data_IF_995155297128
#
_entry.id   IF_995155297128
#
_cell.length_a   1.000
_cell.length_b   1.000
_cell.length_c   1.000
_cell.angle_alpha   90.00
_cell.angle_beta   90.00
_cell.angle_gamma   90.00
#
_symmetry.space_group_name_H-M   'P 1'
#
loop_
_entity.id
_entity.type
_entity.pdbx_description
1 polymer ?
#
# COMPACT_ATOMS: atom_id res chain seq x y z
N UNK A 1 9.61 41.80 44.76
CA UNK A 1 9.32 40.36 44.80
C UNK A 1 8.37 39.92 45.73
N UNK A 2 7.60 39.83 44.88
CA UNK A 2 6.07 39.45 45.48
C UNK A 2 5.71 37.91 45.20
N UNK A 3 5.62 36.64 46.50
CA UNK A 3 5.08 35.24 45.93
C UNK A 3 3.77 35.33 46.36
N UNK A 4 3.53 34.54 45.29
CA UNK A 4 2.42 34.13 45.09
C UNK A 4 2.11 32.60 44.94
N UNK A 5 1.69 32.57 46.24
CA UNK A 5 1.28 30.71 46.95
C UNK A 5 0.27 30.65 46.02
N UNK A 6 0.72 29.20 45.22
CA UNK A 6 -0.46 28.26 44.49
C UNK A 6 -0.69 27.18 45.34
N UNK A 7 -2.13 27.46 46.01
CA UNK A 7 -2.65 26.01 46.41
C UNK A 7 -2.49 24.96 45.36
N UNK A 8 -2.17 23.90 45.89
CA UNK A 8 -2.43 22.31 45.01
C UNK A 8 -3.29 22.33 45.42
N UNK A 9 -4.74 22.31 44.32
CA UNK A 9 -5.73 21.36 44.26
C UNK A 9 -6.00 20.16 43.73
N UNK A 10 -5.96 18.94 44.80
CA UNK A 10 -6.09 17.88 44.40
C UNK A 10 -7.02 17.38 43.38
N UNK A 11 -6.35 16.88 42.28
CA UNK A 11 -7.26 16.39 41.49
C UNK A 11 -7.57 14.58 41.78
N UNK A 12 -9.11 14.91 41.80
CA UNK A 12 -10.12 14.10 41.77
C UNK A 12 -9.89 12.79 40.53
N UNK A 13 -8.82 11.57 40.75
CA UNK A 13 -8.80 10.60 40.30
C UNK A 13 -10.32 9.99 40.18
N UNK A 14 -11.03 10.04 38.92
CA UNK A 14 -11.80 8.86 38.33
C UNK A 14 -11.70 8.09 38.37
N UNK A 15 -11.59 6.89 38.80
CA UNK A 15 -11.57 5.56 38.50
C UNK A 15 -12.62 5.22 37.42
N UNK A 16 -11.98 5.10 36.74
CA UNK A 16 -12.96 4.81 35.19
C UNK A 16 -13.42 2.53 35.36
N UNK A 17 -14.07 1.86 35.54
CA UNK A 17 -14.28 1.12 35.78
C UNK A 17 -13.82 0.08 34.90
N UNK A 18 -13.07 -0.79 35.13
CA UNK A 18 -12.35 -1.51 34.40
C UNK A 18 -13.47 -2.22 33.58
N UNK A 19 -14.12 -2.20 33.32
CA UNK A 19 -14.44 -3.13 31.46
C UNK A 19 -13.26 -3.79 30.46
N UNK A 20 -12.99 -4.86 30.76
CA UNK A 20 -12.01 -4.97 29.64
C UNK A 20 -12.93 -5.06 28.65
N UNK A 21 -12.39 -4.30 27.60
CA UNK A 21 -12.68 -4.66 25.96
C UNK A 21 -11.75 -5.46 25.33
N UNK A 22 -12.04 -6.30 25.55
CA UNK A 22 -10.98 -7.67 25.31
C UNK A 22 -12.38 -8.23 24.29
N UNK A 23 -12.32 -7.48 23.25
CA UNK A 23 -13.22 -8.17 22.08
C UNK A 23 -13.24 -7.14 21.04
N UNK A 24 -12.86 -6.09 20.81
CA UNK A 24 -13.19 -5.06 19.81
C UNK A 24 -11.52 -4.83 19.10
N UNK A 25 -10.82 -5.76 18.88
CA UNK A 25 -9.71 -5.70 18.07
C UNK A 25 -10.64 -6.53 16.67
N UNK A 26 -11.47 -5.39 16.05
CA UNK A 26 -11.58 -5.24 14.86
C UNK A 26 -10.50 -4.32 14.05
N UNK A 27 -9.31 -5.36 13.95
CA UNK A 27 -8.13 -5.32 12.89
C UNK A 27 -8.47 -6.19 12.33
N UNK A 28 -9.15 -6.16 11.49
CA UNK A 28 -9.72 -6.49 10.34
C UNK A 28 -9.26 -5.85 9.08
N UNK A 29 -7.95 -4.84 9.60
CA UNK A 29 -7.35 -4.17 8.45
C UNK A 29 -6.03 -5.13 7.87
N UNK A 30 -6.22 -5.67 6.81
CA UNK A 30 -6.10 -6.20 5.67
C UNK A 30 -4.78 -5.40 5.58
N UNK A 31 -3.56 -6.82 6.04
CA UNK A 31 -2.34 -6.02 5.71
C UNK A 31 -1.97 -5.46 4.80
N UNK A 32 -1.13 -4.23 4.83
CA UNK A 32 -0.50 -3.22 4.01
C UNK A 32 -0.20 -3.93 2.96
N UNK A 33 -0.74 -3.84 1.86
CA UNK A 33 0.00 -4.27 0.66
C UNK A 33 1.29 -3.23 -0.16
N UNK A 34 2.52 -3.70 -0.34
CA UNK A 34 3.63 -3.00 -0.48
C UNK A 34 3.99 -3.32 -2.10
N UNK A 35 4.48 -2.85 -2.79
CA UNK A 35 5.09 -3.24 -3.96
C UNK A 35 6.73 -2.26 -3.27
N UNK A 36 7.84 -3.18 -3.32
CA UNK A 36 9.36 -2.63 -2.65
C UNK A 36 9.96 -2.89 -4.09
N UNK A 37 10.69 -1.12 -4.04
CA UNK A 37 11.35 -0.67 -5.48
C UNK A 37 12.62 -0.83 -5.35
N UNK A 38 12.83 0.26 -4.45
CA UNK A 38 14.66 0.48 -3.58
C UNK A 38 15.44 -0.72 -3.63
N UNK A 39 15.24 -1.83 -4.15
CA UNK A 39 16.04 -3.56 -3.75
C UNK A 39 16.09 -3.44 -5.93
N UNK A 40 15.55 -2.66 -6.33
CA UNK A 40 15.43 -3.43 -7.80
C UNK A 40 16.16 -1.84 -8.89
N UNK A 41 17.11 -2.32 -9.70
CA UNK A 41 17.28 -1.59 -11.04
C UNK A 41 16.65 -1.61 -11.83
N UNK A 42 15.65 -0.90 -11.97
CA UNK A 42 14.53 -1.17 -13.08
C UNK A 42 15.30 -0.58 -14.75
N UNK A 43 16.27 -0.32 -14.39
CA UNK A 43 16.90 -0.59 -15.83
C UNK A 43 17.52 -2.16 -16.26
N UNK A 44 17.81 -2.87 -15.76
CA UNK A 44 18.40 -4.48 -16.08
C UNK A 44 16.33 -4.81 -16.06
N UNK A 45 16.76 -5.89 -17.23
CA UNK A 45 15.85 -6.23 -17.61
C UNK A 45 15.08 -7.56 -16.67
N UNK A 46 15.44 -7.87 -15.70
CA UNK A 46 15.46 -9.18 -15.01
C UNK A 46 15.10 -8.43 -13.61
N UNK A 47 14.97 -7.48 -13.15
CA UNK A 47 15.13 -6.47 -12.13
C UNK A 47 13.37 -5.78 -12.64
N UNK A 48 13.25 -5.27 -13.59
CA UNK A 48 12.19 -4.90 -14.20
C UNK A 48 11.01 -5.99 -14.29
N UNK A 49 11.19 -7.28 -14.80
CA UNK A 49 10.31 -8.47 -14.72
C UNK A 49 10.06 -8.62 -13.44
N UNK A 50 11.07 -8.63 -12.57
CA UNK A 50 10.57 -9.00 -10.94
C UNK A 50 9.62 -7.61 -10.65
N UNK A 51 10.21 -6.25 -10.71
CA UNK A 51 9.11 -5.39 -10.47
C UNK A 51 7.24 -5.28 -11.01
N UNK A 52 7.39 -5.76 -12.22
CA UNK A 52 6.26 -6.31 -12.73
C UNK A 52 5.09 -7.45 -12.36
N UNK A 53 5.78 -8.66 -11.57
CA UNK A 53 5.75 -9.51 -10.82
C UNK A 53 4.70 -9.31 -9.41
N UNK A 54 5.59 -8.37 -8.89
CA UNK A 54 5.42 -7.58 -7.44
C UNK A 54 4.33 -6.76 -7.68
N UNK A 55 4.29 -5.97 -8.80
CA UNK A 55 3.05 -4.99 -9.22
C UNK A 55 1.83 -5.74 -8.73
N UNK A 56 1.81 -6.58 -10.00
CA UNK A 56 0.83 -8.28 -10.51
C UNK A 56 0.10 -8.03 -9.36
N UNK A 57 1.03 -8.75 -8.69
CA UNK A 57 0.89 -9.41 -7.23
C UNK A 57 0.01 -8.84 -6.24
N UNK A 58 1.03 -7.58 -6.19
CA UNK A 58 0.06 -6.19 -5.13
C UNK A 58 -1.09 -6.05 -5.74
N UNK A 59 -1.35 -5.91 -6.78
CA UNK A 59 -2.71 -5.40 -7.57
C UNK A 59 -3.81 -6.45 -7.14
N UNK A 60 -3.49 -7.27 -7.33
CA UNK A 60 -4.48 -8.78 -7.15
C UNK A 60 -4.90 -9.16 -5.85
N UNK A 61 -3.74 -8.48 -4.92
CA UNK A 61 -4.38 -9.16 -3.19
C UNK A 61 -5.10 -7.70 -2.51
N UNK A 62 -4.58 -6.48 -3.23
CA UNK A 62 -5.21 -5.33 -3.30
C UNK A 62 -6.94 -5.14 -3.58
N UNK A 63 -7.04 -5.53 -4.53
CA UNK A 63 -8.30 -5.53 -5.51
C UNK A 63 -9.29 -6.64 -5.33
N UNK A 64 -8.46 -8.02 -4.59
CA UNK A 64 -9.33 -8.93 -4.40
C UNK A 64 -9.84 -8.87 -2.68
N UNK A 65 -8.98 -8.29 -2.27
CA UNK A 65 -9.14 -7.81 -0.70
C UNK A 65 -10.45 -6.93 -0.82
N UNK A 66 -10.54 -5.58 -1.69
CA UNK A 66 -11.49 -4.62 -1.58
C UNK A 66 -12.91 -4.96 -2.66
N UNK A 67 -12.64 -6.26 -3.73
CA UNK A 67 -14.24 -6.91 -4.25
C UNK A 67 -14.12 -7.42 -2.86
N UNK A 68 -13.44 -8.39 -2.27
CA UNK A 68 -14.58 -9.11 -0.91
C UNK A 68 -15.28 -7.98 -0.18
N UNK A 69 -14.72 -7.13 0.40
CA UNK A 69 -14.97 -6.25 1.09
C UNK A 69 -15.94 -5.00 1.23
N UNK A 70 -15.79 -4.45 -0.63
CA UNK A 70 -17.15 -4.10 -0.64
C UNK A 70 -18.13 -4.87 -1.79
N UNK A 71 -18.25 -5.66 -2.33
CA UNK A 71 -18.77 -6.73 -2.83
C UNK A 71 -18.40 -6.34 -4.22
N UNK A 72 -17.49 -6.39 -4.95
CA UNK A 72 -17.71 -5.37 -5.92
C UNK A 72 -17.74 -6.36 -7.22
N UNK A 73 -18.37 -5.94 -8.51
CA UNK A 73 -18.45 -6.94 -9.28
C UNK A 73 -17.04 -7.27 -10.35
N UNK A 74 -17.37 -8.00 -11.29
CA UNK A 74 -16.13 -8.13 -12.14
C UNK A 74 -15.61 -7.18 -12.90
N UNK A 75 -16.57 -6.15 -13.36
CA UNK A 75 -16.26 -5.35 -14.02
C UNK A 75 -15.88 -4.28 -13.04
N UNK A 76 -16.15 -3.80 -11.73
CA UNK A 76 -15.47 -3.28 -10.68
C UNK A 76 -14.21 -3.49 -10.39
N UNK A 77 -14.09 -4.70 -10.05
CA UNK A 77 -12.91 -5.25 -10.09
C UNK A 77 -11.87 -5.36 -11.18
N UNK A 78 -11.94 -5.64 -12.10
CA UNK A 78 -11.07 -4.96 -12.98
C UNK A 78 -10.77 -3.11 -13.57
N UNK A 79 -11.65 -2.56 -13.28
CA UNK A 79 -11.06 -1.28 -12.83
C UNK A 79 -10.15 -0.88 -11.60
N UNK A 80 -10.38 -1.39 -10.01
CA UNK A 80 -9.34 -1.46 -9.36
C UNK A 80 -8.29 -1.87 -10.09
N UNK A 81 -7.96 -3.17 -10.50
CA UNK A 81 -6.84 -3.28 -11.19
C UNK A 81 -5.81 -2.57 -12.24
N UNK A 82 -6.78 -1.95 -12.67
CA UNK A 82 -6.41 -0.92 -13.53
C UNK A 82 -5.55 0.76 -12.43
N UNK A 83 -6.77 1.05 -11.89
CA UNK A 83 -5.72 2.00 -11.21
C UNK A 83 -5.29 2.13 -10.03
N UNK A 84 -5.43 0.74 -9.68
CA UNK A 84 -3.87 0.34 -8.79
C UNK A 84 -2.91 0.71 -9.38
N UNK A 85 -2.37 -0.36 -11.07
CA UNK A 85 -1.50 -0.51 -11.38
C UNK A 85 -1.08 0.87 -12.30
N UNK A 86 -1.81 1.89 -12.15
CA UNK A 86 -1.68 3.33 -12.52
C UNK A 86 -1.30 4.44 -11.53
N UNK A 87 -1.99 3.71 -9.95
CA UNK A 87 -1.00 4.77 -8.94
C UNK A 87 0.09 3.68 -8.80
N UNK A 88 0.76 2.79 -8.73
CA UNK A 88 1.95 2.25 -8.75
C UNK A 88 2.81 2.96 -9.51
N UNK A 89 2.51 2.90 -10.80
CA UNK A 89 3.62 3.42 -11.84
C UNK A 89 3.59 5.13 -11.70
N UNK A 90 2.21 5.88 -11.05
CA UNK A 90 2.74 7.64 -10.56
C UNK A 90 3.43 7.59 -9.43
N UNK A 91 3.44 6.66 -8.67
CA UNK A 91 4.48 6.36 -7.78
C UNK A 91 5.73 6.20 -7.72
N UNK A 92 6.52 5.64 -8.85
CA UNK A 92 7.93 5.50 -9.57
C UNK A 92 8.04 7.53 -9.59
N UNK A 93 9.55 7.59 -9.57
CA UNK A 93 9.92 8.48 -9.85
C UNK A 93 10.41 8.59 -11.45
N UNK A 94 10.67 9.47 -12.29
CA UNK A 94 10.67 9.95 -13.53
C UNK A 94 11.84 9.06 -13.90
N UNK A 95 12.92 9.31 -13.34
CA UNK A 95 13.82 8.02 -13.92
C UNK A 95 13.57 6.74 -13.58
N UNK A 96 13.05 6.38 -12.55
CA UNK A 96 12.55 4.75 -12.69
C UNK A 96 11.46 4.39 -13.92
N UNK A 97 10.39 5.44 -14.03
CA UNK A 97 10.05 5.30 -15.02
C UNK A 97 10.45 5.23 -16.53
N UNK A 98 11.42 6.33 -16.91
CA UNK A 98 12.29 6.05 -18.00
C UNK A 98 13.20 4.68 -18.22
N UNK A 99 13.38 4.23 -16.54
CA UNK A 99 14.44 3.00 -17.16
C UNK A 99 13.24 2.46 -17.62
N UNK A 100 12.10 1.96 -16.62
CA UNK A 100 11.27 0.87 -17.32
C UNK A 100 10.95 0.55 -18.68
N UNK A 101 10.34 1.84 -19.07
CA UNK A 101 10.35 2.21 -20.51
C UNK A 101 11.46 1.95 -21.14
N UNK A 102 12.68 1.87 -21.11
CA UNK A 102 13.66 1.42 -22.04
C UNK A 102 14.26 0.23 -22.25
N UNK A 103 13.66 -0.76 -21.19
CA UNK A 103 13.49 -1.84 -21.02
C UNK A 103 12.46 -2.42 -21.73
N UNK A 104 11.38 -1.80 -21.84
CA UNK A 104 10.12 -2.29 -22.49
C UNK A 104 10.50 -2.56 -24.17
N UNK A 105 11.14 -1.37 -24.46
CA UNK A 105 11.99 -0.81 -25.75
C UNK A 105 12.67 -2.16 -26.11
N UNK A 106 13.68 -2.48 -25.11
CA UNK A 106 15.05 -2.69 -25.83
C UNK A 106 14.98 -4.65 -25.66
N UNK A 107 13.59 -5.33 -25.47
CA UNK A 107 13.03 -6.48 -24.84
C UNK A 107 12.23 -6.74 -26.75
N UNK A 108 13.12 -7.44 -27.41
CA UNK A 108 12.51 -7.81 -28.33
C UNK A 108 11.49 -8.65 -28.20
N UNK A 109 10.21 -8.09 -28.64
CA UNK A 109 9.16 -9.00 -28.34
C UNK A 109 9.49 -10.21 -29.02
N UNK A 110 9.37 -11.28 -28.04
CA UNK A 110 9.27 -12.69 -28.09
C UNK A 110 7.82 -13.18 -28.25
N UNK A 111 7.00 -12.36 -27.91
CA UNK A 111 5.37 -12.19 -27.89
C UNK A 111 4.81 -12.72 -29.65
N UNK A 112 5.50 -12.80 -30.32
CA UNK A 112 4.92 -12.71 -32.00
C UNK A 112 4.53 -14.60 -32.26
N UNK A 113 5.05 -15.13 -31.14
CA UNK A 113 5.76 -16.79 -31.64
C UNK A 113 4.96 -17.57 -30.55
N UNK A 114 3.38 -17.23 -29.98
CA UNK A 114 2.76 -17.95 -29.21
C UNK A 114 1.25 -18.20 -29.92
#
# INVERSE_FOLDING_TARGET
MRKFMISLTSIATLTLAAVPLIGLTQAAHAAPVTVRVGDLNLANPADAAEFETRAADATKRFCRARANHERLDLMSRRACMIDVRDEINDKLSDKQRQALASVARATPVAVAAR
#
